data_IF_504293778348
#
_entry.id   IF_504293778348
#
_cell.length_a   1.000
_cell.length_b   1.000
_cell.length_c   1.000
_cell.angle_alpha   90.00
_cell.angle_beta   90.00
_cell.angle_gamma   90.00
#
_symmetry.space_group_name_H-M   'P 1'
#
loop_
_entity.id
_entity.type
_entity.pdbx_description
1 polymer ?
#
# COMPACT_ATOMS: atom_id res chain seq x y z
N UNK A 1 6.46 3.38 -17.26
CA UNK A 1 5.21 2.64 -16.42
C UNK A 1 4.37 2.17 -17.98
N UNK A 2 4.17 3.04 -19.01
CA UNK A 2 3.10 3.21 -19.63
C UNK A 2 3.83 2.39 -20.95
N UNK A 3 3.39 1.01 -21.30
CA UNK A 3 4.18 0.45 -22.90
C UNK A 3 3.59 1.46 -23.86
N UNK A 4 2.12 2.11 -23.85
CA UNK A 4 1.64 2.79 -24.90
C UNK A 4 1.94 4.14 -24.75
N UNK A 5 2.60 4.90 -24.02
CA UNK A 5 3.08 6.10 -23.81
C UNK A 5 3.38 7.01 -24.94
N UNK A 6 4.09 6.64 -26.25
CA UNK A 6 3.90 7.88 -27.36
C UNK A 6 3.09 7.74 -28.56
N UNK A 7 2.14 6.64 -28.50
CA UNK A 7 0.73 6.40 -28.84
C UNK A 7 -0.06 7.19 -28.40
N UNK A 8 -0.28 7.12 -26.57
CA UNK A 8 -1.24 7.57 -26.17
C UNK A 8 -0.93 9.77 -26.20
N UNK A 9 0.24 9.20 -26.36
CA UNK A 9 0.37 11.35 -26.80
C UNK A 9 0.39 11.40 -28.26
N UNK A 10 0.42 10.71 -29.36
CA UNK A 10 0.16 10.49 -30.82
C UNK A 10 -1.10 10.93 -30.84
N UNK A 11 -2.10 10.21 -29.74
CA UNK A 11 -3.77 10.56 -29.61
C UNK A 11 -4.20 11.14 -29.50
N UNK A 12 -3.47 12.28 -28.87
CA UNK A 12 -3.99 13.47 -28.13
C UNK A 12 -4.89 12.68 -26.38
N UNK A 13 -4.21 11.72 -25.60
CA UNK A 13 -4.59 10.77 -24.73
C UNK A 13 -3.72 11.02 -23.58
N UNK A 14 -3.11 11.90 -23.02
CA UNK A 14 -2.21 11.76 -22.08
C UNK A 14 -2.83 11.96 -20.99
N UNK A 15 -3.98 11.89 -20.91
CA UNK A 15 -4.62 11.50 -19.04
C UNK A 15 -5.18 10.11 -19.37
N UNK A 16 -4.97 9.14 -20.59
CA UNK A 16 -4.82 7.52 -19.92
C UNK A 16 -3.08 6.97 -19.63
N UNK A 17 -2.10 7.51 -19.99
CA UNK A 17 -0.95 7.97 -19.44
C UNK A 17 -0.91 7.01 -18.41
N UNK A 18 -0.26 5.59 -17.92
CA UNK A 18 -0.03 5.54 -16.83
C UNK A 18 1.20 5.94 -15.87
N UNK A 19 0.80 6.52 -14.86
CA UNK A 19 1.85 7.66 -14.37
C UNK A 19 2.84 6.91 -13.46
N UNK A 20 3.91 7.03 -13.50
CA UNK A 20 5.17 6.69 -12.80
C UNK A 20 4.80 7.41 -11.49
N UNK A 21 5.12 6.39 -10.92
CA UNK A 21 4.55 6.51 -9.02
C UNK A 21 6.28 7.19 -8.27
N UNK A 22 7.71 7.08 -9.26
CA UNK A 22 8.73 7.49 -8.78
C UNK A 22 9.32 6.29 -7.42
N UNK A 23 8.88 5.01 -7.21
CA UNK A 23 8.90 4.12 -6.00
C UNK A 23 10.21 3.86 -6.61
N UNK A 24 11.24 2.78 -7.41
CA UNK A 24 12.10 2.45 -8.15
C UNK A 24 12.09 1.12 -7.61
N UNK A 25 10.71 0.57 -7.21
CA UNK A 25 10.89 -0.84 -6.80
C UNK A 25 11.19 -1.67 -8.02
N UNK A 26 10.12 -1.72 -8.87
CA UNK A 26 10.41 -2.61 -10.10
C UNK A 26 11.35 -2.78 -11.14
N UNK A 27 11.89 -0.96 -10.65
CA UNK A 27 13.02 -0.69 -12.07
C UNK A 27 14.51 -0.90 -11.64
N UNK A 28 14.85 0.11 -10.46
CA UNK A 28 15.96 0.38 -10.50
C UNK A 28 16.76 -0.08 -9.42
N UNK A 29 15.84 -0.55 -8.47
CA UNK A 29 16.02 -1.44 -7.30
C UNK A 29 16.21 -2.72 -7.45
N UNK A 30 15.81 -3.12 -8.98
CA UNK A 30 16.09 -4.93 -9.47
C UNK A 30 16.79 -4.78 -10.40
N UNK A 31 17.51 -3.70 -11.17
CA UNK A 31 18.77 -3.65 -11.89
C UNK A 31 20.06 -3.38 -10.92
N UNK A 32 20.06 -2.85 -10.17
CA UNK A 32 21.51 -2.31 -9.55
C UNK A 32 21.74 -3.41 -8.08
N UNK A 33 20.80 -3.97 -7.46
CA UNK A 33 21.07 -4.80 -6.14
C UNK A 33 21.20 -5.85 -6.76
N UNK A 34 22.37 -6.08 -6.31
CA UNK A 34 23.04 -7.29 -6.88
C UNK A 34 22.90 -8.09 -5.76
N UNK A 35 22.24 -9.25 -5.80
CA UNK A 35 22.25 -10.33 -4.49
C UNK A 35 21.40 -10.12 -3.91
N UNK A 36 20.46 -9.44 -3.14
CA UNK A 36 19.46 -9.29 -2.48
C UNK A 36 17.84 -9.65 -3.27
N UNK A 37 17.17 -10.89 -3.66
CA UNK A 37 16.08 -10.65 -3.87
C UNK A 37 14.80 -9.80 -3.26
N UNK A 38 14.19 -9.11 -3.81
CA UNK A 38 12.81 -8.41 -3.55
C UNK A 38 11.92 -9.60 -3.20
N UNK A 39 12.21 -10.40 -2.31
CA UNK A 39 11.60 -11.64 -1.85
C UNK A 39 10.01 -12.14 -1.54
N UNK A 40 9.03 -11.03 -2.53
CA UNK A 40 7.61 -10.96 -2.63
C UNK A 40 7.67 -11.98 -3.86
N UNK A 41 8.06 -12.90 -3.96
CA UNK A 41 7.79 -13.77 -4.37
C UNK A 41 7.48 -14.03 -5.91
N UNK A 42 7.64 -12.96 -6.28
CA UNK A 42 7.23 -12.81 -8.27
C UNK A 42 8.67 -13.44 -8.73
N UNK A 43 8.58 -14.31 -9.08
CA UNK A 43 10.03 -15.21 -9.47
C UNK A 43 10.14 -14.89 -10.93
N UNK A 44 9.46 -14.15 -11.37
CA UNK A 44 9.86 -13.54 -12.83
C UNK A 44 10.65 -12.05 -12.86
N UNK A 45 11.34 -11.48 -11.95
CA UNK A 45 11.83 -10.47 -11.63
C UNK A 45 12.66 -10.13 -11.05
N UNK A 46 13.75 -11.16 -10.96
CA UNK A 46 14.90 -11.12 -10.41
C UNK A 46 16.03 -10.66 -11.61
N UNK A 47 16.72 -9.66 -11.44
CA UNK A 47 17.94 -9.13 -12.11
C UNK A 47 17.20 -8.44 -13.49
N UNK A 48 15.72 -8.26 -13.21
CA UNK A 48 15.43 -7.71 -14.57
C UNK A 48 14.56 -6.34 -14.39
N UNK A 49 14.42 -5.47 -15.05
CA UNK A 49 13.74 -4.25 -14.91
C UNK A 49 12.42 -4.38 -15.20
N UNK A 50 11.57 -3.88 -14.08
CA UNK A 50 9.85 -4.35 -14.10
C UNK A 50 9.41 -2.59 -14.01
N UNK A 51 8.06 -2.92 -13.53
CA UNK A 51 7.44 -1.68 -13.32
C UNK A 51 6.38 -2.09 -12.17
N UNK A 52 6.65 -1.17 -10.78
CA UNK A 52 5.51 -1.77 -9.66
C UNK A 52 3.99 -1.83 -9.85
N UNK A 53 3.86 -1.03 -10.78
CA UNK A 53 2.74 -0.43 -11.34
C UNK A 53 2.32 -0.82 -12.60
N UNK A 54 2.81 -1.73 -13.48
CA UNK A 54 2.34 -2.23 -14.59
C UNK A 54 3.28 -3.24 -14.79
N UNK A 55 2.19 -4.62 -14.55
CA UNK A 55 3.40 -5.84 -14.79
C UNK A 55 3.17 -6.38 -16.32
N UNK A 56 3.02 -5.43 -16.73
CA UNK A 56 3.40 -6.02 -19.36
C UNK A 56 4.63 -5.19 -19.21
N UNK A 57 5.21 -4.44 -18.32
CA UNK A 57 6.30 -3.52 -18.75
C UNK A 57 7.54 -4.77 -18.89
N UNK A 58 8.43 -4.70 -19.95
CA UNK A 58 9.21 -5.31 -20.39
C UNK A 58 8.93 -6.82 -20.52
N UNK A 59 7.61 -7.57 -20.48
CA UNK A 59 7.22 -8.41 -20.79
C UNK A 59 5.78 -8.94 -21.62
N UNK A 60 6.14 -8.18 -22.60
CA UNK A 60 5.08 -8.15 -24.39
C UNK A 60 4.40 -9.50 -24.18
N UNK A 61 5.47 -10.55 -24.56
CA UNK A 61 4.92 -12.24 -24.69
C UNK A 61 4.36 -13.05 -23.68
N UNK A 62 5.02 -12.22 -22.55
CA UNK A 62 4.26 -13.23 -21.35
C UNK A 62 3.41 -12.97 -20.80
N UNK A 63 3.35 -11.67 -20.88
CA UNK A 63 2.18 -10.69 -19.70
C UNK A 63 1.37 -10.05 -20.68
N UNK A 64 0.93 -10.02 -22.46
CA UNK A 64 0.23 -9.26 -22.82
C UNK A 64 -1.00 -9.74 -22.60
N UNK A 65 -2.30 -8.71 -22.17
CA UNK A 65 -3.30 -8.88 -22.12
C UNK A 65 -3.87 -9.41 -23.76
N UNK A 66 -4.54 -10.45 -23.24
CA UNK A 66 -5.68 -11.36 -24.53
C UNK A 66 -6.81 -11.57 -24.20
N UNK A 67 -7.81 -11.00 -25.27
CA UNK A 67 -9.27 -11.11 -25.02
C UNK A 67 -9.62 -12.77 -25.06
N UNK A 68 -10.03 -12.90 -24.17
CA UNK A 68 -10.78 -14.38 -23.90
C UNK A 68 -11.68 -14.64 -25.21
N UNK A 69 -11.83 -16.08 -25.09
CA UNK A 69 -13.02 -16.90 -25.66
C UNK A 69 -14.54 -16.89 -24.91
N UNK A 70 -13.83 -16.98 -23.94
CA UNK A 70 -15.10 -17.28 -22.53
C UNK A 70 -15.47 -16.22 -21.43
N UNK A 71 -16.27 -14.77 -21.89
CA UNK A 71 -16.51 -13.93 -20.99
C UNK A 71 -17.51 -14.36 -19.58
N UNK A 72 -17.24 -14.18 -18.32
CA UNK A 72 -17.78 -14.40 -17.36
C UNK A 72 -18.10 -12.96 -16.82
N UNK A 73 -19.55 -13.40 -15.68
CA UNK A 73 -19.01 -12.04 -14.28
C UNK A 73 -18.23 -12.40 -13.57
N UNK A 74 -17.56 -11.23 -13.09
CA UNK A 74 -16.92 -11.44 -11.96
C UNK A 74 -17.20 -10.35 -10.68
N UNK A 75 -17.18 -11.30 -9.50
CA UNK A 75 -17.58 -10.31 -8.78
C UNK A 75 -16.48 -10.03 -7.66
N UNK A 76 -15.71 -8.60 -7.70
CA UNK A 76 -14.42 -8.17 -6.70
C UNK A 76 -14.89 -7.54 -5.57
N UNK A 77 -14.29 -7.89 -4.29
CA UNK A 77 -15.08 -7.11 -2.93
C UNK A 77 -13.75 -6.53 -2.37
N UNK A 78 -13.99 -5.29 -2.57
CA UNK A 78 -13.00 -3.97 -2.47
C UNK A 78 -12.82 -3.19 -3.51
N UNK A 79 -12.70 -2.10 -3.71
CA UNK A 79 -12.31 -0.70 -4.51
C UNK A 79 -11.01 -0.58 -4.21
N UNK A 80 -9.98 -1.27 -3.39
CA UNK A 80 -8.67 -0.83 -3.69
C UNK A 80 -8.15 -0.59 -4.65
N UNK A 81 -6.69 -0.27 -4.78
CA UNK A 81 -6.17 -0.48 -5.91
C UNK A 81 -5.89 -1.83 -6.56
N UNK A 82 -5.49 -3.06 -5.56
CA UNK A 82 -5.79 -4.21 -5.89
C UNK A 82 -6.90 -4.85 -6.98
N UNK A 83 -8.33 -4.60 -5.76
CA UNK A 83 -9.52 -4.53 -7.21
C UNK A 83 -9.82 -3.87 -8.17
N UNK A 84 -9.40 -2.83 -8.27
CA UNK A 84 -9.38 -1.99 -9.33
C UNK A 84 -8.46 -2.18 -10.61
N UNK A 85 -7.24 -2.72 -10.48
CA UNK A 85 -6.39 -3.60 -11.14
C UNK A 85 -7.21 -4.60 -11.69
N UNK A 86 -7.72 -5.38 -10.96
CA UNK A 86 -8.13 -6.83 -11.61
C UNK A 86 -9.33 -6.69 -12.50
N UNK A 87 -10.30 -5.78 -12.04
CA UNK A 87 -11.16 -4.92 -12.53
C UNK A 87 -10.90 -4.54 -14.14
N UNK A 88 -9.74 -4.33 -14.07
CA UNK A 88 -9.49 -3.57 -15.37
C UNK A 88 -8.85 -4.36 -16.16
N UNK A 89 -8.09 -5.31 -16.00
CA UNK A 89 -7.69 -6.47 -16.53
C UNK A 89 -8.62 -7.88 -17.11
N UNK A 90 -9.85 -7.64 -16.56
CA UNK A 90 -10.85 -8.62 -16.77
C UNK A 90 -11.69 -7.47 -17.97
N UNK A 91 -12.05 -6.74 -17.69
CA UNK A 91 -12.11 -5.55 -19.02
C UNK A 91 -12.08 -5.89 -19.95
N UNK A 92 -10.10 -5.39 -20.13
CA UNK A 92 -9.72 -5.36 -21.34
C UNK A 92 -9.90 -6.87 -21.77
N UNK A 93 -9.89 -7.89 -21.23
CA UNK A 93 -9.77 -9.39 -21.22
C UNK A 93 -10.98 -9.43 -21.90
N UNK A 94 -12.08 -8.85 -22.01
CA UNK A 94 -13.64 -9.38 -22.02
C UNK A 94 -14.84 -9.79 -21.57
N UNK A 95 -14.05 -9.85 -20.06
CA UNK A 95 -14.92 -10.37 -18.86
C UNK A 95 -15.95 -8.91 -18.33
N UNK A 96 -16.58 -9.39 -17.44
CA UNK A 96 -17.85 -8.53 -16.76
C UNK A 96 -17.60 -8.37 -15.42
N UNK A 97 -16.55 -7.70 -15.14
CA UNK A 97 -16.19 -7.71 -13.38
C UNK A 97 -17.45 -6.56 -12.70
N UNK A 98 -17.81 -6.96 -11.59
CA UNK A 98 -18.67 -5.97 -10.50
C UNK A 98 -17.53 -5.81 -9.56
N UNK A 99 -17.82 -4.58 -9.06
CA UNK A 99 -16.53 -3.95 -7.64
C UNK A 99 -17.73 -3.82 -6.63
N UNK A 100 -17.85 -4.66 -5.46
CA UNK A 100 -18.66 -4.38 -4.67
C UNK A 100 -17.92 -3.40 -3.40
N UNK A 101 -17.94 -2.34 -3.11
CA UNK A 101 -16.89 -1.31 -2.11
C UNK A 101 -17.71 -0.97 -0.64
N UNK A 102 -17.48 -1.08 0.23
CA UNK A 102 -18.03 -0.77 1.41
C UNK A 102 -17.66 0.91 1.98
N UNK A 103 -17.26 1.63 1.21
CA UNK A 103 -16.87 2.96 1.18
C UNK A 103 -18.16 3.37 0.35
N UNK A 104 -18.08 4.79 -0.10
CA UNK A 104 -18.90 5.83 -0.68
C UNK A 104 -17.45 5.96 -1.94
N UNK A 105 -16.25 5.67 -1.72
CA UNK A 105 -15.39 6.64 -2.93
C UNK A 105 -14.19 5.01 -3.09
N UNK A 106 -13.80 4.94 -4.58
CA UNK A 106 -12.76 3.89 -4.93
C UNK A 106 -11.27 4.25 -3.64
N UNK A 107 -10.27 3.67 -3.73
CA UNK A 107 -8.80 3.42 -3.33
C UNK A 107 -8.67 2.84 -2.68
N UNK A 108 -8.87 2.60 -1.17
CA UNK A 108 -9.10 1.87 0.23
C UNK A 108 -7.84 2.33 0.82
N UNK A 109 -6.78 1.73 1.45
CA UNK A 109 -5.89 2.01 2.07
C UNK A 109 -5.31 2.77 1.50
N UNK A 110 -4.99 3.06 -0.06
CA UNK A 110 -3.83 3.58 -0.99
C UNK A 110 -4.53 5.10 -0.90
N UNK A 111 -6.04 5.82 -0.38
CA UNK A 111 -5.63 6.97 -0.30
C UNK A 111 -5.26 7.89 0.41
N UNK A 112 -5.22 6.72 2.27
CA UNK A 112 -4.61 7.50 3.14
C UNK A 112 -2.93 7.51 2.56
N UNK A 113 -2.08 6.51 2.19
CA UNK A 113 -0.85 6.47 1.81
C UNK A 113 -0.60 7.23 0.64
N UNK A 114 -1.85 7.71 0.25
CA UNK A 114 -0.95 9.17 -0.88
C UNK A 114 -1.56 10.77 -0.37
N UNK A 115 -2.00 10.63 0.71
CA UNK A 115 -2.15 11.79 1.80
C UNK A 115 -1.10 12.57 2.01
N UNK A 116 0.12 12.27 1.86
CA UNK A 116 1.10 13.39 2.31
C UNK A 116 1.96 14.54 1.35
N UNK A 117 1.77 15.62 1.80
CA UNK A 117 2.25 16.13 0.86
C UNK A 117 3.36 16.28 -0.55
N UNK A 118 4.48 16.00 -0.37
CA UNK A 118 5.31 15.10 -1.50
C UNK A 118 4.98 13.58 -2.38
N UNK A 119 3.77 13.30 -1.63
CA UNK A 119 3.56 11.86 -2.33
C UNK A 119 1.92 12.47 -3.67
N UNK A 120 2.47 13.97 -4.35
CA UNK A 120 1.73 13.83 -5.76
C UNK A 120 1.18 12.68 -6.83
N UNK A 121 2.34 12.00 -6.89
CA UNK A 121 2.33 11.14 -7.70
C UNK A 121 1.73 9.79 -7.53
N UNK A 122 1.55 9.61 -6.08
CA UNK A 122 0.48 8.11 -5.41
C UNK A 122 -1.01 9.13 -5.94
N UNK A 123 -1.01 10.33 -5.93
CA UNK A 123 -2.42 11.10 -6.16
C UNK A 123 -2.72 10.61 -7.65
N UNK A 124 -2.08 10.96 -8.65
CA UNK A 124 -2.15 10.90 -9.59
C UNK A 124 -2.32 9.27 -10.40
N UNK A 125 -1.80 8.44 -9.75
CA UNK A 125 -2.00 6.89 -9.77
C UNK A 125 -3.63 6.58 -9.55
N UNK A 126 -3.82 7.31 -8.09
CA UNK A 126 -5.14 7.12 -8.18
C UNK A 126 -6.31 7.40 -8.96
N UNK A 127 -5.76 8.45 -9.25
CA UNK A 127 -6.66 9.52 -10.28
C UNK A 127 -7.13 8.45 -11.26
N UNK A 128 -6.08 7.98 -12.19
CA UNK A 128 -6.07 7.25 -13.02
C UNK A 128 -6.25 6.34 -13.02
N UNK A 129 -6.66 5.58 -11.88
CA UNK A 129 -7.48 4.02 -11.33
C UNK A 129 -8.99 4.05 -11.46
N UNK A 130 -9.33 5.65 -11.22
CA UNK A 130 -10.48 5.98 -10.69
C UNK A 130 -11.03 6.46 -12.39
N UNK A 131 -10.27 7.08 -12.79
CA UNK A 131 -10.43 7.30 -14.61
C UNK A 131 -10.93 6.47 -15.62
N UNK A 132 -9.88 5.05 -15.47
CA UNK A 132 -9.51 3.61 -16.11
C UNK A 132 -11.04 2.97 -15.69
N UNK A 133 -11.78 3.27 -14.35
CA UNK A 133 -12.73 2.07 -13.85
C UNK A 133 -13.87 3.08 -14.58
N UNK A 134 -14.06 4.10 -14.89
CA UNK A 134 -15.46 5.25 -15.45
C UNK A 134 -15.22 4.63 -16.57
N UNK A 135 -14.21 4.69 -17.52
CA UNK A 135 -13.74 4.77 -18.73
C UNK A 135 -14.00 3.16 -19.86
N UNK A 136 -13.65 2.03 -18.84
CA UNK A 136 -13.82 0.70 -18.90
C UNK A 136 -15.62 -0.09 -18.73
N UNK A 137 -16.17 1.55 -18.05
CA UNK A 137 -17.36 1.28 -17.80
C UNK A 137 -17.64 0.09 -16.81
N UNK A 138 -17.00 0.13 -15.58
CA UNK A 138 -16.58 -0.83 -14.78
C UNK A 138 -18.38 -0.93 -14.06
N UNK A 139 -18.76 -1.58 -13.82
CA UNK A 139 -20.18 -2.00 -12.69
C UNK A 139 -19.65 -1.67 -10.68
N UNK A 140 -19.79 -0.62 -10.28
CA UNK A 140 -19.63 -0.68 -9.40
C UNK A 140 -20.57 0.06 -8.22
N UNK A 141 -20.80 -0.84 -6.96
CA UNK A 141 -21.55 -1.06 -5.74
C UNK A 141 -21.24 -0.55 -4.61
N UNK A 142 -21.44 1.05 -5.01
CA UNK A 142 -20.84 1.65 -3.43
C UNK A 142 -21.72 1.42 -2.20
N UNK A 143 -20.68 1.46 -1.08
CA UNK A 143 -21.76 1.23 0.26
C UNK A 143 -22.68 0.04 0.44
N UNK A 144 -21.83 -0.96 -0.20
CA UNK A 144 -22.36 -2.54 -0.14
C UNK A 144 -20.75 -3.21 0.40
N UNK A 145 -20.94 -3.32 1.73
CA UNK A 145 -20.28 -4.06 2.85
C UNK A 145 -20.50 -5.98 2.48
N UNK A 146 -19.92 -6.38 1.44
CA UNK A 146 -19.78 -7.59 1.46
C UNK A 146 -19.52 -8.45 3.15
N UNK A 147 -20.45 -9.17 3.52
CA UNK A 147 -20.19 -9.91 4.89
C UNK A 147 -19.65 -11.69 4.70
N UNK A 148 -20.10 -12.39 3.15
CA UNK A 148 -19.20 -13.28 2.67
C UNK A 148 -19.63 -13.88 1.16
N UNK A 149 -18.62 -14.89 1.18
CA UNK A 149 -19.21 -14.95 -0.74
C UNK A 149 -20.27 -15.97 -1.29
N UNK A 150 -21.11 -16.55 0.11
CA UNK A 150 -22.21 -17.27 -0.92
C UNK A 150 -22.92 -16.30 -1.84
N UNK A 151 -23.59 -15.27 -1.48
CA UNK A 151 -24.09 -14.89 -2.84
C UNK A 151 -23.84 -14.62 -4.21
N UNK A 152 -22.35 -14.81 -4.50
CA UNK A 152 -21.72 -14.81 -5.73
C UNK A 152 -21.77 -16.34 -6.00
N UNK A 153 -22.95 -17.80 -5.45
CA UNK A 153 -22.58 -18.82 -5.73
C UNK A 153 -22.27 -19.07 -6.97
N UNK A 154 -22.00 -19.78 -7.78
CA UNK A 154 -21.31 -20.09 -9.43
C UNK A 154 -20.35 -19.02 -9.98
N UNK A 155 -20.47 -17.78 -10.03
CA UNK A 155 -19.47 -17.06 -10.53
C UNK A 155 -18.19 -17.21 -9.60
N UNK A 156 -17.47 -16.45 -10.14
CA UNK A 156 -15.62 -16.27 -10.01
C UNK A 156 -15.59 -15.09 -8.74
N UNK A 157 -14.98 -15.21 -8.04
CA UNK A 157 -14.87 -14.43 -6.91
C UNK A 157 -13.37 -13.77 -6.51
N UNK A 158 -13.37 -12.55 -6.79
CA UNK A 158 -11.82 -12.02 -6.38
C UNK A 158 -11.63 -11.10 -4.58
N UNK A 159 -11.33 -11.72 -3.50
CA UNK A 159 -11.52 -10.86 -2.76
C UNK A 159 -10.17 -9.88 -2.72
N UNK A 160 -10.56 -8.65 -2.49
CA UNK A 160 -10.09 -7.53 -2.41
C UNK A 160 -9.62 -7.07 -1.14
N UNK A 161 -10.30 -7.37 0.17
CA UNK A 161 -10.41 -6.17 1.16
C UNK A 161 -9.39 -5.92 2.07
N UNK A 162 -7.73 -6.21 1.17
CA UNK A 162 -6.54 -5.45 2.25
C UNK A 162 -6.63 -5.57 3.23
N UNK A 163 -6.10 -5.10 4.36
CA UNK A 163 -5.82 -5.30 5.27
C UNK A 163 -6.09 -4.39 6.46
N UNK A 164 -5.84 -4.84 7.69
CA UNK A 164 -6.37 -3.79 8.92
C UNK A 164 -4.62 -3.30 9.90
N UNK A 165 -5.32 -2.34 10.29
CA UNK A 165 -4.11 -2.04 11.45
C UNK A 165 -3.65 -2.71 12.39
N UNK A 166 -2.34 -3.30 13.37
CA UNK A 166 -2.28 -3.89 14.06
C UNK A 166 -2.55 -2.62 15.55
N UNK A 167 -3.57 -3.22 16.19
CA UNK A 167 -3.70 -2.12 17.49
C UNK A 167 -2.80 -2.88 18.41
N UNK A 168 -2.03 -2.37 19.10
CA UNK A 168 -0.82 -2.51 20.30
C UNK A 168 -1.72 -3.17 21.53
N UNK A 169 -3.10 -3.46 21.87
CA UNK A 169 -4.11 -4.48 22.69
C UNK A 169 -3.23 -4.78 24.22
N UNK A 170 -1.93 -4.78 24.18
CA UNK A 170 -1.38 -4.93 25.27
C UNK A 170 -0.22 -3.87 26.24
N UNK A 171 -0.05 -2.89 25.17
CA UNK A 171 0.39 -1.45 25.69
C UNK A 171 -0.86 -0.64 26.89
N UNK A 172 -0.62 -0.59 27.46
CA UNK A 172 -1.53 0.28 28.77
C UNK A 172 -2.03 1.92 27.74
N UNK A 173 -2.83 1.98 27.72
CA UNK A 173 -3.42 3.69 27.11
C UNK A 173 -3.20 3.56 25.28
N UNK A 174 -3.04 1.96 24.67
CA UNK A 174 -3.36 1.86 23.07
C UNK A 174 -4.13 3.16 22.60
N UNK A 175 -5.34 2.99 23.41
CA UNK A 175 -6.97 3.72 22.83
C UNK A 175 -6.39 5.08 22.80
N UNK A 176 -5.66 5.72 23.20
CA UNK A 176 -5.01 7.32 23.33
C UNK A 176 -4.18 7.23 22.07
N UNK A 177 -4.12 6.43 20.83
CA UNK A 177 -2.99 6.32 19.92
C UNK A 177 -4.09 7.12 18.81
N UNK A 178 -3.26 7.42 18.29
CA UNK A 178 -4.04 7.91 17.17
C UNK A 178 -3.44 6.75 15.34
N UNK A 179 -4.42 6.18 14.84
CA UNK A 179 -3.46 5.39 13.91
C UNK A 179 -3.00 5.57 12.77
N UNK A 180 -2.16 5.38 12.23
CA UNK A 180 -1.53 6.24 11.08
C UNK A 180 -2.51 6.26 9.57
N UNK A 181 -3.23 5.67 9.37
CA UNK A 181 -4.16 5.85 8.23
C UNK A 181 -5.63 7.03 8.47
N UNK A 182 -5.44 6.94 10.17
CA UNK A 182 -6.35 8.14 10.64
C UNK A 182 -5.61 9.36 10.42
N UNK A 183 -4.63 9.50 10.98
CA UNK A 183 -3.82 10.99 10.83
C UNK A 183 -4.16 11.24 9.61
N UNK A 184 -3.23 10.21 8.60
CA UNK A 184 -2.97 10.87 7.10
C UNK A 184 -4.61 11.07 6.49
N UNK A 185 -5.48 10.57 7.12
CA UNK A 185 -6.70 11.34 6.51
C UNK A 185 -7.40 12.39 7.47
N UNK A 186 -6.28 13.18 8.23
CA UNK A 186 -7.11 14.64 8.80
C UNK A 186 -7.18 14.48 10.65
N UNK A 187 -6.95 13.02 10.92
CA UNK A 187 -7.16 13.36 12.20
C UNK A 187 -5.96 14.30 12.92
N UNK A 188 -6.15 15.40 13.88
CA UNK A 188 -4.98 16.48 14.38
C UNK A 188 -4.40 15.47 15.60
N UNK A 189 -3.51 16.12 15.35
CA UNK A 189 -2.20 15.54 16.24
C UNK A 189 -1.68 17.10 16.87
N UNK A 190 -0.97 16.95 18.52
CA UNK A 190 -0.30 18.25 18.69
C UNK A 190 0.87 18.30 18.15
N UNK A 191 1.48 19.30 18.92
CA UNK A 191 3.43 19.78 18.24
C UNK A 191 3.91 18.45 18.46
N UNK A 192 4.58 17.95 19.59
CA UNK A 192 5.15 17.02 19.53
C UNK A 192 4.48 15.71 19.32
N UNK A 193 5.27 14.66 18.49
CA UNK A 193 4.15 13.95 17.67
C UNK A 193 5.38 12.66 17.97
N UNK A 194 4.69 11.41 19.25
CA UNK A 194 5.46 10.28 19.29
C UNK A 194 4.93 9.40 17.44
N UNK A 195 6.08 8.83 16.95
CA UNK A 195 5.27 8.16 16.31
C UNK A 195 6.37 6.82 16.64
N UNK A 196 5.31 6.03 16.66
CA UNK A 196 5.72 4.34 17.52
C UNK A 196 4.99 3.10 16.01
N UNK A 197 6.66 3.24 15.32
CA UNK A 197 7.15 2.23 14.15
C UNK A 197 7.81 3.04 13.26
N UNK A 198 9.22 2.80 13.45
CA UNK A 198 10.45 3.16 11.97
C UNK A 198 10.23 2.75 11.28
N UNK A 199 9.22 1.49 10.79
CA UNK A 199 9.25 1.09 9.12
C UNK A 199 8.52 2.36 8.26
N UNK A 200 8.85 1.87 7.03
CA UNK A 200 8.18 3.28 5.96
C UNK A 200 7.47 3.99 6.34
N UNK A 201 5.85 3.59 6.32
CA UNK A 201 4.74 4.84 6.90
C UNK A 201 5.07 5.25 7.82
N UNK A 202 5.22 4.95 8.76
CA UNK A 202 5.75 5.51 10.03
C UNK A 202 7.27 6.39 10.09
N UNK A 203 8.49 6.24 9.15
CA UNK A 203 9.44 7.22 8.94
C UNK A 203 8.37 8.46 7.56
N UNK A 204 7.87 8.14 7.06
CA UNK A 204 7.39 8.81 5.89
C UNK A 204 6.36 9.66 6.52
N UNK A 205 5.62 9.66 7.65
CA UNK A 205 4.92 10.23 8.84
C UNK A 205 5.43 11.24 9.46
N UNK A 206 6.77 10.74 10.11
CA UNK A 206 7.44 11.59 10.53
C UNK A 206 8.30 12.77 9.90
N UNK A 207 8.75 12.19 8.55
CA UNK A 207 9.16 13.40 7.62
C UNK A 207 8.03 14.49 7.28
N UNK A 208 7.02 13.99 6.97
CA UNK A 208 5.68 14.86 7.03
C UNK A 208 5.52 15.92 8.02
N UNK A 209 5.11 15.22 9.30
CA UNK A 209 5.30 15.92 10.26
C UNK A 209 6.43 17.59 10.40
N UNK A 210 7.21 16.54 10.28
CA UNK A 210 9.23 17.61 10.44
C UNK A 210 8.29 18.91 9.40
N UNK A 211 7.99 18.54 7.90
CA UNK A 211 8.00 19.20 6.99
C UNK A 211 6.71 20.65 7.07
N UNK A 212 6.14 19.61 8.14
CA UNK A 212 4.45 20.75 8.80
C UNK A 212 5.49 21.66 10.32
N UNK A 213 6.48 21.49 10.04
CA UNK A 213 7.04 22.49 11.55
C UNK A 213 6.92 21.87 12.93
N UNK A 214 6.38 20.35 12.96
CA UNK A 214 5.96 19.88 14.02
C UNK A 214 7.79 18.98 14.49
N UNK A 215 7.20 18.32 15.62
CA UNK A 215 8.82 17.65 16.38
C UNK A 215 7.92 16.51 16.52
N UNK A 216 8.61 15.74 15.38
CA UNK A 216 8.33 13.81 15.38
C UNK A 216 9.79 13.24 16.20
N UNK A 217 8.89 12.28 17.06
CA UNK A 217 10.16 11.35 17.47
C UNK A 217 9.62 9.81 17.28
N UNK A 218 10.67 9.37 16.46
CA UNK A 218 10.44 7.59 15.74
C UNK A 218 11.06 7.06 17.10
N UNK A 219 9.76 6.00 17.45
CA UNK A 219 10.05 4.88 18.68
C UNK A 219 10.63 3.43 17.75
N UNK A 220 11.27 2.49 17.39
CA UNK A 220 11.61 1.39 16.84
C UNK A 220 12.43 0.19 17.48
N UNK A 221 10.95 -0.87 18.21
CA UNK A 221 12.05 -1.99 18.31
C UNK A 221 13.08 -2.61 17.61
N UNK A 222 13.55 -2.38 16.51
CA UNK A 222 14.13 -2.94 15.56
C UNK A 222 16.04 -1.70 15.21
N UNK A 223 16.59 -2.47 14.76
CA UNK A 223 18.17 -2.06 15.30
C UNK A 223 18.06 -0.87 14.04
N UNK A 224 17.50 -0.73 13.18
CA UNK A 224 17.41 0.15 11.62
C UNK A 224 15.69 0.50 11.43
N UNK A 225 15.94 1.77 11.17
CA UNK A 225 14.92 2.53 10.21
C UNK A 225 14.42 1.59 8.62
N UNK A 226 13.20 1.43 8.35
CA UNK A 226 12.77 0.61 7.23
C UNK A 226 13.46 -0.17 6.99
N UNK A 227 13.73 -1.30 8.43
CA UNK A 227 14.37 -2.63 8.34
C UNK A 227 13.46 -3.50 7.77
N UNK A 228 12.61 -3.19 6.48
CA UNK A 228 12.00 -4.11 5.98
C UNK A 228 12.12 -4.30 4.51
N UNK A 229 11.98 -5.56 4.16
CA UNK A 229 12.17 -6.14 2.32
C UNK A 229 11.65 -5.51 1.46
N UNK A 230 11.79 -5.22 0.09
CA UNK A 230 10.88 -4.37 -1.04
C UNK A 230 10.61 -3.07 -0.62
N UNK A 231 11.60 -2.41 0.15
CA UNK A 231 11.62 -0.69 -0.41
C UNK A 231 12.96 -0.69 -0.89
N UNK A 232 13.07 0.22 -2.41
CA UNK A 232 14.27 0.70 -2.78
C UNK A 232 15.29 1.30 -1.81
N UNK A 233 16.71 1.04 -1.94
CA UNK A 233 17.95 2.04 -0.60
C UNK A 233 17.63 2.94 -1.21
N UNK A 234 17.53 3.50 -2.37
CA UNK A 234 17.96 4.95 -2.74
C UNK A 234 16.29 6.18 -1.58
N UNK A 235 15.37 5.26 -1.64
CA UNK A 235 14.54 5.70 -0.53
C UNK A 235 14.85 5.73 0.88
N UNK A 236 14.78 4.80 1.26
CA UNK A 236 15.08 4.19 2.82
C UNK A 236 17.07 4.69 3.12
N UNK A 237 17.77 5.04 2.32
CA UNK A 237 19.42 5.53 2.90
C UNK A 237 18.39 7.43 3.44
N UNK A 238 17.39 8.24 2.14
CA UNK A 238 17.01 9.30 2.19
C UNK A 238 16.85 9.76 3.23
N UNK A 239 15.10 8.66 3.66
CA UNK A 239 14.79 9.53 5.26
C UNK A 239 15.61 9.05 6.07
N UNK A 240 16.56 8.02 6.20
CA UNK A 240 17.58 7.49 7.50
C UNK A 240 18.57 9.26 7.33
N UNK A 241 19.23 9.73 6.13
CA UNK A 241 19.99 10.67 6.46
C UNK A 241 19.40 12.03 6.90
N UNK A 242 17.73 12.03 6.12
CA UNK A 242 17.76 13.21 6.22
C UNK A 242 17.05 13.12 7.99
N UNK A 243 16.11 12.55 8.52
CA UNK A 243 16.35 12.95 9.91
C UNK A 243 17.53 13.22 10.74
N UNK A 244 19.19 12.01 10.23
CA UNK A 244 20.26 12.01 10.74
C UNK A 244 20.70 13.72 10.70
N UNK A 245 20.61 14.40 9.24
CA UNK A 245 21.07 15.95 9.41
C UNK A 245 19.82 16.88 10.15
N UNK A 246 18.72 16.43 10.29
CA UNK A 246 17.63 17.53 11.29
C UNK A 246 17.70 17.36 12.48
N UNK A 247 18.23 16.17 13.07
CA UNK A 247 18.77 16.19 14.46
C UNK A 247 17.30 15.80 14.55
N UNK A 248 16.05 15.22 13.80
CA UNK A 248 14.54 14.05 14.80
C UNK A 248 15.49 13.15 15.48
N UNK A 249 14.96 13.04 16.93
CA UNK A 249 14.68 12.06 17.49
C UNK A 249 14.71 10.46 17.13
N UNK A 250 15.18 9.74 17.01
CA UNK A 250 15.33 7.87 16.97
C UNK A 250 15.71 7.32 18.23
N UNK A 251 14.67 7.03 18.59
CA UNK A 251 15.03 5.56 19.41
C UNK A 251 14.70 4.48 18.61
N UNK A 252 16.11 3.62 18.65
CA UNK A 252 16.25 1.94 18.15
C UNK A 252 16.43 0.65 19.05
N UNK A 253 15.59 -0.27 18.55
CA UNK A 253 16.20 -1.51 19.67
C UNK A 253 14.79 -0.56 20.92
N UNK A 254 14.09 0.09 21.11
CA UNK A 254 13.35 0.78 22.00
C UNK A 254 11.99 0.21 21.73
N UNK A 255 11.17 -0.01 22.63
CA UNK A 255 9.56 -0.65 22.83
C UNK A 255 8.93 0.02 23.56
N UNK A 256 7.49 0.56 23.31
CA UNK A 256 6.67 1.52 23.44
C UNK A 256 6.06 0.26 24.88
N UNK A 257 6.48 0.50 26.14
CA UNK A 257 5.14 -0.06 27.20
C UNK A 257 4.15 1.15 27.64
N UNK A 258 3.61 1.88 27.31
CA UNK A 258 2.47 2.31 28.28
C UNK A 258 2.48 4.01 27.72
N UNK A 259 1.30 3.93 27.33
CA UNK A 259 1.15 5.76 26.36
C UNK A 259 0.08 6.43 27.83
N UNK A 260 0.62 7.60 28.12
CA UNK A 260 0.31 8.52 29.33
C UNK A 260 -0.53 9.32 28.75
N UNK A 261 -1.06 10.38 29.63
CA UNK A 261 -1.35 11.89 29.42
C UNK A 261 -0.08 12.80 28.97
N UNK A 262 0.24 13.14 27.95
CA UNK A 262 1.80 14.34 27.68
C UNK A 262 2.91 13.49 27.41
N UNK A 263 3.07 12.06 27.42
CA UNK A 263 4.32 11.12 27.33
C UNK A 263 4.34 10.04 26.83
N UNK A 264 4.98 8.99 26.70
CA UNK A 264 4.89 7.52 26.71
C UNK A 264 5.97 7.10 27.73
N UNK A 265 6.13 5.71 27.76
CA UNK A 265 7.34 4.95 28.49
C UNK A 265 7.50 3.88 27.82
N UNK A 266 8.80 3.85 27.41
CA UNK A 266 9.72 3.11 26.56
C UNK A 266 10.71 2.17 27.43
N UNK A 267 11.18 1.35 26.90
CA UNK A 267 12.03 0.44 27.53
C UNK A 267 13.03 0.19 25.96
N UNK A 268 14.77 0.14 26.66
CA UNK A 268 15.40 0.06 25.46
C UNK A 268 15.77 -1.56 25.95
N UNK A 269 16.82 -1.45 24.43
CA UNK A 269 17.48 -3.05 24.79
C UNK A 269 18.23 -3.78 25.81
N UNK A 270 18.52 -2.43 26.72
CA UNK A 270 19.35 -2.34 28.30
C UNK A 270 18.36 -3.32 28.82
N UNK A 271 16.61 -3.06 28.73
CA UNK A 271 15.74 -2.93 29.76
C UNK A 271 15.02 -1.72 30.46
N UNK A 272 16.10 -0.66 30.26
CA UNK A 272 16.45 0.85 31.14
C UNK A 272 14.80 1.36 30.61
N UNK A 273 14.33 2.03 31.63
CA UNK A 273 13.03 2.04 31.17
C UNK A 273 13.40 3.96 31.01
N UNK A 274 12.49 4.64 29.91
CA UNK A 274 12.57 5.89 29.25
C UNK A 274 11.55 6.71 29.11
N UNK A 275 11.01 7.85 29.75
CA UNK A 275 9.93 8.59 29.93
C UNK A 275 9.99 9.47 28.13
N UNK A 276 9.47 9.26 27.54
CA UNK A 276 9.62 10.62 26.10
C UNK A 276 8.20 11.63 25.97
N UNK A 277 8.34 12.90 26.65
CA UNK A 277 7.39 13.48 26.17
C UNK A 277 6.92 14.03 25.14
N UNK A 278 5.27 13.95 24.84
CA UNK A 278 4.77 14.19 23.35
C UNK A 278 3.21 14.30 23.44
N UNK A 279 2.70 15.63 22.74
CA UNK A 279 1.19 15.51 23.30
C UNK A 279 0.26 14.50 22.19
N UNK A 280 1.09 13.86 21.26
CA UNK A 280 0.06 13.19 20.67
C UNK A 280 0.95 11.73 20.10
N UNK A 281 0.52 10.49 20.23
CA UNK A 281 1.26 9.56 19.54
C UNK A 281 0.53 9.13 18.77
N UNK A 282 1.27 8.59 17.26
CA UNK A 282 0.64 8.01 16.16
C UNK A 282 1.21 6.22 16.05
N UNK A 283 0.40 5.19 15.69
CA UNK A 283 0.62 3.95 15.71
C UNK A 283 1.17 3.51 14.23
N UNK A 284 2.30 3.03 14.22
CA UNK A 284 2.05 2.70 12.73
C UNK A 284 3.27 1.48 13.13
N UNK A 285 2.50 0.79 13.12
CA UNK A 285 2.91 -0.75 13.79
C UNK A 285 2.81 -1.74 12.75
N UNK A 286 2.28 -1.65 11.92
CA UNK A 286 2.41 -2.37 10.76
C UNK A 286 0.45 -2.65 10.62
N UNK A 287 0.29 -3.69 9.67
CA UNK A 287 -1.15 -3.94 8.76
C UNK A 287 -0.84 -5.58 9.32
N UNK A 288 -2.10 -6.35 9.38
CA UNK A 288 -2.56 -7.68 9.52
C UNK A 288 -3.50 -8.04 8.24
N UNK A 289 -3.52 -8.70 7.40
CA UNK A 289 -4.24 -9.27 6.28
C UNK A 289 -5.85 -9.07 6.74
N UNK A 290 -6.53 -8.86 6.22
CA UNK A 290 -7.82 -9.01 6.27
C UNK A 290 -8.76 -10.10 5.30
N UNK A 291 -8.44 -11.31 5.20
CA UNK A 291 -9.21 -11.97 4.11
C UNK A 291 -10.62 -11.93 4.19
N UNK A 292 -11.91 -11.91 3.73
CA UNK A 292 -12.90 -12.24 3.90
C UNK A 292 -13.25 -13.61 3.77
N UNK A 293 -12.90 -14.31 3.19
CA UNK A 293 -12.54 -16.00 3.39
C UNK A 293 -11.39 -16.79 2.62
N UNK A 294 -11.33 -17.84 2.48
CA UNK A 294 -10.27 -18.48 2.05
C UNK A 294 -9.94 -18.64 0.80
N UNK A 295 -8.58 -18.78 -0.20
CA UNK A 295 -8.76 -19.02 -1.64
C UNK A 295 -9.41 -20.47 -2.07
N UNK A 296 -10.32 -20.83 -2.47
CA UNK A 296 -10.45 -21.51 -3.06
C UNK A 296 -10.95 -22.03 -4.82
N UNK A 297 -11.96 -22.98 -4.93
CA UNK A 297 -11.49 -23.30 -6.83
C UNK A 297 -12.07 -22.05 -7.51
N UNK A 298 -12.99 -21.22 -7.47
CA UNK A 298 -13.31 -20.11 -7.90
C UNK A 298 -12.91 -18.57 -7.20
N UNK A 299 -12.84 -18.94 -5.62
CA UNK A 299 -12.35 -17.97 -5.09
C UNK A 299 -10.84 -17.37 -4.84
N UNK A 300 -10.52 -15.75 -5.34
CA UNK A 300 -9.04 -15.73 -5.65
C UNK A 300 -8.82 -14.53 -4.38
N UNK A 301 -7.59 -14.38 -4.10
CA UNK A 301 -7.21 -13.56 -2.91
C UNK A 301 -6.22 -12.31 -3.91
N UNK A 302 -6.21 -11.55 -3.65
CA UNK A 302 -5.59 -10.26 -4.00
C UNK A 302 -5.06 -8.88 -3.27
N UNK A 303 -3.55 -8.46 -3.48
CA UNK A 303 -3.35 -7.55 -2.52
C UNK A 303 -3.29 -7.74 -1.61
N UNK A 304 -3.32 -7.06 0.14
CA UNK A 304 -2.67 -6.94 1.15
C UNK A 304 -3.84 -8.30 2.17
N UNK A 305 -5.05 -8.30 1.72
CA UNK A 305 -5.45 -9.83 2.09
C UNK A 305 -5.10 -11.20 2.04
N UNK A 306 -4.09 -10.98 0.64
CA UNK A 306 -3.40 -12.34 0.71
C UNK A 306 -2.04 -12.07 1.07
N UNK A 307 -2.22 -11.48 1.92
CA UNK A 307 -0.44 -10.75 2.54
C UNK A 307 0.17 -9.69 2.20
N UNK A 308 0.55 -8.88 3.55
CA UNK A 308 0.54 -7.54 3.04
C UNK A 308 2.15 -7.47 2.62
N UNK A 309 2.39 -6.07 1.50
CA UNK A 309 3.07 -6.03 0.91
C UNK A 309 3.31 -4.44 0.52
N UNK A 310 3.17 -4.43 -0.66
CA UNK A 310 3.63 -3.37 -1.15
C UNK A 310 2.93 -3.08 -2.74
N UNK A 311 3.03 -1.99 -3.28
CA UNK A 311 1.83 -1.83 -4.42
C UNK A 311 2.23 -2.91 -5.79
N UNK A 312 3.78 -2.85 -5.66
CA UNK A 312 4.08 -3.70 -6.76
C UNK A 312 3.01 -5.17 -6.54
N UNK A 313 3.34 -6.03 -5.24
CA UNK A 313 2.79 -7.27 -4.86
C UNK A 313 0.84 -7.35 -5.40
N UNK A 314 0.86 -6.01 -5.23
CA UNK A 314 -0.93 -5.67 -5.18
C UNK A 314 -1.57 -5.55 -6.61
N UNK A 315 -0.56 -5.25 -7.21
CA UNK A 315 -0.87 -4.87 -8.69
C UNK A 315 -0.36 -5.96 -9.33
N UNK A 316 0.83 -7.09 -9.37
CA UNK A 316 0.86 -8.40 -10.02
C UNK A 316 -0.10 -9.02 -9.58
N UNK A 317 -0.01 -9.50 -8.23
CA UNK A 317 -1.23 -10.54 -8.20
C UNK A 317 -2.53 -9.90 -8.82
N UNK A 318 -3.02 -9.08 -8.47
CA UNK A 318 -4.36 -8.67 -9.18
C UNK A 318 -4.44 -8.68 -10.92
N UNK A 319 -3.34 -8.51 -11.44
CA UNK A 319 -3.12 -8.90 -12.46
C UNK A 319 -2.72 -10.47 -12.95
N UNK A 320 -2.19 -11.08 -12.28
CA UNK A 320 -2.25 -12.50 -12.73
C UNK A 320 -3.42 -13.40 -11.96
N UNK A 321 -3.98 -12.71 -11.12
CA UNK A 321 -5.27 -13.85 -11.24
C UNK A 321 -6.20 -13.10 -11.97
N UNK A 322 -6.35 -12.22 -12.89
CA UNK A 322 -7.16 -11.71 -13.76
C UNK A 322 -7.36 -12.39 -14.88
N UNK A 323 -6.03 -12.67 -15.20
CA UNK A 323 -4.59 -13.47 -16.61
C UNK A 323 -5.69 -15.03 -16.57
N UNK A 324 -5.86 -15.27 -15.42
CA UNK A 324 -6.33 -17.11 -14.79
C UNK A 324 -7.61 -17.19 -15.37
N UNK A 325 -8.51 -16.28 -14.73
CA UNK A 325 -9.95 -16.49 -14.85
C UNK A 325 -10.21 -16.18 -16.50
#
# INVERSE_FOLDING_TARGET
ADQEWVTKLMEEREDDIRPCILCHNGCFNMCHYKGVPNDQALSDSLHLARCAVNAETMQWEKHRIIKTGNPKKVHIIGGGIGGMEAARVLKLRGHEPVIHEQTDHLGGTFVAASAESYKGKLRDLLTWYRKQMKDLNVEIHYNEKVENTEQFAGSPVIVATGSVPRILKRVPGHEKMVEACEYLTGTPVGETVAVIGGGLTGCEIAYELALQGKKPVIVEMKDDLIAQTGVCLANSSYLREWFALHNVPVYLETTLQEVKDGSIVCKDAEGKELTISCDSVISSAGYIPNPLTQAGSRTYLVGDCNGVGNLRTVVWRAYEVAMKI
#
